data_IF_207471339971
#
_entry.id   IF_207471339971
#
_cell.length_a   1.000
_cell.length_b   1.000
_cell.length_c   1.000
_cell.angle_alpha   90.00
_cell.angle_beta   90.00
_cell.angle_gamma   90.00
#
_symmetry.space_group_name_H-M   'P 1'
#
loop_
_entity.id
_entity.type
_entity.pdbx_description
1 polymer ?
#
# COMPACT_ATOMS: atom_id res chain seq x y z
N UNK A 1 46.11 20.77 18.99
CA UNK A 1 45.45 21.89 18.21
C UNK A 1 43.64 21.08 18.53
N UNK A 2 42.70 21.30 20.03
CA UNK A 2 41.89 20.63 19.40
C UNK A 2 40.59 21.06 19.11
N UNK A 3 39.60 20.16 18.76
CA UNK A 3 38.38 20.93 17.77
C UNK A 3 37.73 21.48 19.34
N UNK A 4 37.23 22.71 18.71
CA UNK A 4 36.73 23.30 19.70
C UNK A 4 35.02 22.85 19.73
N UNK A 5 33.90 23.30 20.79
CA UNK A 5 32.74 23.11 20.69
C UNK A 5 31.88 23.75 19.53
N UNK A 6 32.24 24.67 18.69
CA UNK A 6 31.56 24.88 17.21
C UNK A 6 32.36 24.20 16.20
N UNK A 7 33.19 23.65 16.25
CA UNK A 7 33.66 22.88 15.04
C UNK A 7 32.59 21.10 15.22
N UNK A 8 32.97 21.51 16.35
CA UNK A 8 32.16 19.66 16.64
C UNK A 8 30.38 19.73 16.25
N UNK A 9 30.06 20.73 16.79
CA UNK A 9 28.36 21.15 16.26
C UNK A 9 28.26 21.45 14.43
N UNK A 10 29.34 22.48 13.75
CA UNK A 10 28.98 22.14 12.57
C UNK A 10 29.29 20.87 11.91
N UNK A 11 30.05 19.80 12.70
CA UNK A 11 29.92 18.18 12.12
C UNK A 11 29.10 17.07 12.61
N UNK A 12 28.35 17.80 13.36
CA UNK A 12 26.77 17.16 14.14
C UNK A 12 25.98 17.15 12.70
N UNK A 13 25.73 19.07 12.48
CA UNK A 13 24.98 19.37 11.43
C UNK A 13 25.12 18.34 9.94
N UNK A 14 25.95 18.57 9.50
CA UNK A 14 26.80 18.51 8.49
C UNK A 14 26.45 16.89 8.34
N UNK A 15 26.72 15.53 9.05
CA UNK A 15 26.58 14.59 9.12
C UNK A 15 25.03 13.95 9.39
N UNK A 16 24.82 14.80 10.20
CA UNK A 16 23.16 14.65 11.04
C UNK A 16 22.37 14.40 9.43
N UNK A 17 22.31 15.76 9.00
CA UNK A 17 21.68 16.22 8.03
C UNK A 17 21.83 15.64 6.56
N UNK A 18 22.82 14.84 5.95
CA UNK A 18 23.12 13.59 5.58
C UNK A 18 22.79 12.47 5.92
N UNK A 19 22.28 11.98 6.78
CA UNK A 19 21.39 10.87 7.30
C UNK A 19 19.99 10.41 7.03
N UNK A 20 19.54 12.26 7.38
CA UNK A 20 18.16 12.21 7.80
C UNK A 20 17.10 12.30 6.24
N UNK A 21 18.13 12.98 5.57
CA UNK A 21 17.64 13.70 4.39
C UNK A 21 17.18 12.46 3.24
N UNK A 22 17.99 11.44 3.03
CA UNK A 22 17.34 10.18 2.47
C UNK A 22 16.12 9.20 3.18
N UNK A 23 16.34 9.21 4.49
CA UNK A 23 15.40 8.68 4.79
C UNK A 23 13.92 9.27 5.10
N UNK A 24 13.94 10.77 4.86
CA UNK A 24 12.56 11.90 4.76
C UNK A 24 12.08 11.51 3.41
N UNK A 25 13.15 11.51 2.11
CA UNK A 25 12.79 11.59 0.74
C UNK A 25 12.12 10.39 0.52
N UNK A 26 13.07 8.94 1.33
CA UNK A 26 12.78 7.16 1.12
C UNK A 26 10.99 7.77 1.50
N UNK A 27 10.93 7.92 2.98
CA UNK A 27 9.51 8.00 3.60
C UNK A 27 8.22 8.63 2.18
N UNK A 28 8.44 9.59 1.75
CA UNK A 28 7.91 10.47 1.09
C UNK A 28 7.49 9.39 -0.54
N UNK A 29 8.53 8.91 -0.84
CA UNK A 29 8.62 8.49 -2.26
C UNK A 29 8.07 6.54 -1.94
N UNK A 30 8.46 6.02 -0.91
CA UNK A 30 7.39 4.56 -0.13
C UNK A 30 6.13 5.25 -0.40
N UNK A 31 5.36 6.31 -0.12
CA UNK A 31 4.13 6.55 0.37
C UNK A 31 3.76 6.30 -1.20
N UNK A 32 4.51 6.35 -2.11
CA UNK A 32 3.50 6.44 -3.63
C UNK A 32 3.78 4.47 -4.16
N UNK A 33 4.83 4.25 -3.68
CA UNK A 33 4.97 2.69 -3.96
C UNK A 33 4.93 1.45 -2.90
N UNK A 34 4.49 0.24 -3.21
CA UNK A 34 3.88 -1.07 -2.87
C UNK A 34 5.01 -1.34 -1.85
N UNK A 35 6.00 -1.17 -1.30
CA UNK A 35 6.81 -0.61 -0.15
C UNK A 35 5.89 0.07 1.16
N UNK A 36 5.32 0.70 0.57
CA UNK A 36 4.32 1.48 1.92
C UNK A 36 5.77 2.72 2.21
N UNK A 37 5.44 4.24 3.34
CA UNK A 37 5.97 4.96 3.48
C UNK A 37 7.04 4.61 4.67
N UNK A 38 6.46 3.36 5.19
CA UNK A 38 7.40 2.87 6.47
C UNK A 38 8.72 2.08 5.45
N UNK A 39 8.33 1.24 5.03
CA UNK A 39 9.49 0.70 4.27
C UNK A 39 10.40 1.59 3.38
N UNK A 40 9.90 2.66 3.15
CA UNK A 40 10.80 3.60 2.33
C UNK A 40 11.12 4.60 2.79
N UNK A 41 10.85 4.60 4.56
CA UNK A 41 11.82 5.41 5.24
C UNK A 41 12.77 4.47 6.15
N UNK A 42 12.96 3.14 5.98
CA UNK A 42 13.83 2.62 6.82
C UNK A 42 14.96 2.38 5.80
N UNK A 43 14.49 1.64 4.31
CA UNK A 43 15.35 1.94 3.21
C UNK A 43 16.28 3.53 3.36
N UNK A 44 15.19 4.38 3.35
CA UNK A 44 16.46 5.57 2.88
C UNK A 44 17.50 5.99 4.48
N UNK A 45 16.80 5.33 5.84
CA UNK A 45 17.73 5.46 6.41
C UNK A 45 18.95 4.50 6.70
N UNK A 46 18.56 3.50 6.38
CA UNK A 46 19.52 2.17 6.59
C UNK A 46 21.06 2.38 5.09
N UNK A 47 19.94 2.22 4.39
CA UNK A 47 20.80 2.34 2.89
C UNK A 47 21.09 3.68 2.64
N UNK A 48 20.56 4.81 2.93
CA UNK A 48 20.68 6.11 2.54
C UNK A 48 20.75 6.68 0.87
N UNK A 49 21.33 7.27 0.22
CA UNK A 49 20.55 7.05 -1.00
C UNK A 49 20.48 5.73 -2.06
N UNK A 50 21.01 4.95 -1.72
CA UNK A 50 20.56 3.05 -2.00
C UNK A 50 19.43 2.88 -2.32
N UNK A 51 19.38 3.47 -0.77
CA UNK A 51 17.72 2.77 -0.05
C UNK A 51 16.81 3.56 -1.21
N UNK A 52 16.83 4.97 -1.44
CA UNK A 52 16.17 5.90 -2.07
C UNK A 52 15.95 5.48 -3.05
N UNK A 53 17.24 4.69 -3.90
CA UNK A 53 16.95 4.20 -5.60
C UNK A 53 16.56 2.89 -5.47
N UNK A 54 16.56 2.00 -4.43
CA UNK A 54 15.74 1.00 -3.96
C UNK A 54 13.78 1.23 -4.46
N UNK A 55 13.47 1.96 -3.61
CA UNK A 55 12.38 2.77 -3.21
C UNK A 55 11.54 3.29 -5.02
N UNK A 56 12.60 3.97 -5.75
CA UNK A 56 12.63 4.18 -6.85
C UNK A 56 11.66 2.98 -8.28
N UNK A 57 12.89 2.02 -7.71
CA UNK A 57 12.91 1.04 -9.15
C UNK A 57 11.66 0.04 -8.43
N UNK A 58 10.83 0.30 -6.89
CA UNK A 58 9.91 -0.73 -6.57
C UNK A 58 8.38 -0.07 -7.44
N UNK A 59 7.32 -0.78 -7.26
CA UNK A 59 6.20 -0.62 -8.50
C UNK A 59 5.27 0.68 -7.90
N UNK A 60 4.93 1.21 -8.32
CA UNK A 60 3.67 2.45 -8.34
C UNK A 60 2.77 1.53 -7.56
N UNK A 61 1.93 2.41 -6.40
CA UNK A 61 0.50 1.66 -5.66
C UNK A 61 -0.61 1.83 -7.32
N UNK A 62 -0.40 3.18 -7.48
CA UNK A 62 -1.53 3.36 -9.02
C UNK A 62 -1.58 2.40 -10.18
N UNK A 63 -0.56 1.31 -9.87
CA UNK A 63 -0.49 0.10 -11.12
C UNK A 63 -1.46 -0.86 -10.50
N UNK A 64 -2.66 -0.64 -10.43
CA UNK A 64 -3.94 -1.87 -10.24
C UNK A 64 -3.10 -2.61 -11.11
N UNK A 65 -2.83 -4.04 -10.60
CA UNK A 65 -2.55 -5.31 -11.50
C UNK A 65 -4.43 -5.30 -12.53
N UNK A 66 -3.94 -5.22 -13.62
CA UNK A 66 -5.40 -5.51 -14.68
C UNK A 66 -5.93 -6.43 -14.16
N UNK A 67 -5.76 -7.86 -13.88
CA UNK A 67 -6.21 -8.65 -12.50
C UNK A 67 -6.42 -7.95 -11.26
N UNK A 68 -7.47 -7.14 -11.25
CA UNK A 68 -8.25 -6.69 -10.40
C UNK A 68 -9.53 -7.04 -10.12
N UNK A 69 -10.00 -8.77 -10.37
CA UNK A 69 -11.11 -9.22 -9.54
C UNK A 69 -11.73 -8.49 -8.49
N UNK A 70 -11.85 -6.93 -8.50
CA UNK A 70 -12.95 -6.55 -7.65
C UNK A 70 -14.30 -5.67 -8.59
N UNK A 71 -14.54 -6.11 -9.18
CA UNK A 71 -15.41 -6.38 -9.98
C UNK A 71 -15.94 -7.24 -8.88
N UNK A 72 -16.72 -7.15 -7.57
CA UNK A 72 -17.81 -8.23 -7.14
C UNK A 72 -18.77 -7.81 -8.69
N UNK A 73 -19.01 -8.34 -9.91
CA UNK A 73 -19.95 -8.54 -10.62
C UNK A 73 -20.80 -9.26 -9.87
N UNK A 74 -22.46 -8.24 -10.15
CA UNK A 74 -23.43 -8.70 -9.50
C UNK A 74 -23.80 -10.51 -10.16
N UNK A 75 -23.03 -10.99 -10.97
CA UNK A 75 -23.05 -12.42 -11.23
C UNK A 75 -22.38 -12.84 -10.48
N UNK A 76 -20.97 -12.95 -10.08
CA UNK A 76 -20.38 -13.65 -9.39
C UNK A 76 -20.99 -13.88 -7.73
N UNK A 77 -21.62 -12.85 -6.93
CA UNK A 77 -22.01 -13.04 -5.82
C UNK A 77 -23.11 -13.76 -6.23
N UNK A 78 -24.10 -13.63 -7.65
CA UNK A 78 -25.53 -14.65 -7.67
C UNK A 78 -25.17 -15.67 -7.75
N UNK A 79 -23.60 -16.07 -8.63
CA UNK A 79 -23.57 -17.85 -8.42
C UNK A 79 -23.32 -18.04 -7.35
N UNK A 80 -22.39 -17.41 -6.02
CA UNK A 80 -22.21 -18.08 -4.56
C UNK A 80 -23.16 -18.40 -3.67
N UNK A 81 -24.13 -17.25 -4.52
CA UNK A 81 -25.77 -17.79 -3.97
C UNK A 81 -26.59 -18.73 -4.07
N UNK A 82 -25.85 -19.50 -5.82
CA UNK A 82 -26.99 -19.96 -6.32
C UNK A 82 -25.77 -21.40 -5.84
N UNK A 83 -24.75 -21.46 -5.37
CA UNK A 83 -24.04 -22.03 -4.78
C UNK A 83 -24.71 -23.00 -3.51
N UNK A 84 -24.85 -21.50 -2.42
CA UNK A 84 -25.46 -22.22 -1.28
C UNK A 84 -26.49 -22.76 -1.81
N UNK A 85 -27.80 -22.71 -2.65
CA UNK A 85 -29.19 -23.18 -2.63
C UNK A 85 -29.02 -24.33 -2.95
N UNK A 86 -28.00 -24.92 -3.92
CA UNK A 86 -27.53 -25.97 -4.46
C UNK A 86 -27.14 -27.32 -3.41
N UNK A 87 -26.51 -25.97 -2.40
CA UNK A 87 -25.65 -27.13 -1.20
C UNK A 87 -26.75 -27.15 -0.16
N UNK A 88 -27.91 -26.52 -0.29
CA UNK A 88 -28.91 -26.76 1.14
C UNK A 88 -28.09 -25.61 2.11
N UNK A 89 -27.66 -24.94 1.54
CA UNK A 89 -27.23 -23.99 3.10
C UNK A 89 -27.96 -23.10 3.19
N UNK A 90 -28.38 -22.66 2.40
CA UNK A 90 -29.73 -21.65 2.38
C UNK A 90 -31.35 -21.91 1.51
N UNK A 91 -32.22 -21.30 2.00
CA UNK A 91 -33.72 -21.69 1.17
C UNK A 91 -33.66 -20.50 0.06
N UNK A 92 -34.49 -20.91 -0.73
CA UNK A 92 -35.31 -20.27 -1.91
C UNK A 92 -35.87 -18.76 -1.42
N UNK A 93 -36.30 -18.89 -0.54
CA UNK A 93 -36.67 -17.55 -0.41
C UNK A 93 -35.42 -16.49 0.52
N UNK A 94 -34.52 -16.84 1.01
CA UNK A 94 -33.27 -16.05 1.09
C UNK A 94 -32.71 -15.63 -0.47
N UNK A 95 -32.45 -16.82 -0.64
CA UNK A 95 -32.07 -16.63 -2.29
C UNK A 95 -32.58 -15.52 -3.07
N UNK A 96 -33.87 -15.38 -3.23
CA UNK A 96 -34.95 -14.17 -3.90
C UNK A 96 -34.29 -13.10 -2.99
N UNK A 97 -34.70 -12.94 -1.74
CA UNK A 97 -34.33 -11.56 -1.42
C UNK A 97 -33.10 -11.32 -1.92
N UNK A 98 -31.78 -12.37 -1.31
CA UNK A 98 -30.30 -11.45 -1.99
C UNK A 98 -30.54 -11.20 -3.48
N UNK A 99 -30.95 -11.77 -4.42
CA UNK A 99 -31.01 -11.74 -5.93
C UNK A 99 -31.70 -10.21 -6.12
N UNK A 100 -33.01 -10.09 -5.40
CA UNK A 100 -33.71 -8.99 -5.52
C UNK A 100 -32.94 -7.41 -4.99
N UNK A 101 -31.63 -7.65 -4.14
CA UNK A 101 -30.69 -6.80 -3.46
C UNK A 101 -29.64 -6.36 -4.65
N UNK A 102 -29.01 -7.41 -5.13
CA UNK A 102 -28.09 -7.15 -5.46
C UNK A 102 -28.73 -6.41 -6.81
N UNK A 103 -29.73 -6.86 -7.47
CA UNK A 103 -30.14 -6.17 -8.43
C UNK A 103 -30.57 -4.84 -8.55
N UNK A 104 -31.69 -4.71 -7.35
CA UNK A 104 -31.74 -3.30 -6.96
C UNK A 104 -30.73 -2.09 -6.78
N UNK A 105 -29.41 -2.68 -5.85
CA UNK A 105 -29.02 -1.64 -5.48
C UNK A 105 -28.20 -1.14 -6.71
N UNK A 106 -28.13 -1.06 -8.29
CA UNK A 106 -27.58 -0.61 -9.06
C UNK A 106 -28.29 0.11 -10.12
N UNK A 107 -29.62 0.52 -9.61
CA UNK A 107 -30.92 2.10 -10.10
C UNK A 107 -30.23 3.51 -9.55
#
# INVERSE_FOLDING_TARGET
MGLGAPEIILIIIAFGGMWFIPAIWGYNAGSKRTIGPVGGLLLGLFLSILGVLIVYCTRRIDEKPFYGFSSQSPADELQKFKQLLDSGAITENEYNVQKGRILNSKQ
#
